data_IF_257618836707
#
_entry.id   IF_257618836707
#
_cell.length_a   1.000
_cell.length_b   1.000
_cell.length_c   1.000
_cell.angle_alpha   90.00
_cell.angle_beta   90.00
_cell.angle_gamma   90.00
#
_symmetry.space_group_name_H-M   'P 1'
#
loop_
_entity.id
_entity.type
_entity.pdbx_description
1 polymer ?
#
# COMPACT_ATOMS: atom_id res chain seq x y z
N UNK A 1 0.70 14.04 21.35
CA UNK A 1 1.48 13.88 19.77
C UNK A 1 1.85 13.06 19.49
N UNK A 2 2.00 12.27 18.76
CA UNK A 2 3.13 11.20 18.40
C UNK A 2 4.31 12.03 17.78
N UNK A 3 5.42 11.54 17.69
CA UNK A 3 7.02 12.23 16.63
C UNK A 3 6.69 11.38 15.23
N UNK A 4 7.01 12.44 14.40
CA UNK A 4 7.32 11.75 12.98
C UNK A 4 7.80 10.62 12.66
N UNK A 5 8.69 9.85 13.70
CA UNK A 5 9.72 8.91 13.50
C UNK A 5 8.83 7.30 13.89
N UNK A 6 7.77 8.02 15.38
CA UNK A 6 6.87 6.88 15.71
C UNK A 6 6.14 6.64 14.43
N UNK A 7 5.43 7.71 14.15
CA UNK A 7 4.58 7.72 13.14
C UNK A 7 4.65 6.65 11.76
N UNK A 8 5.95 7.43 11.60
CA UNK A 8 6.79 6.21 10.15
C UNK A 8 6.61 4.64 10.81
N UNK A 9 7.13 4.55 11.80
CA UNK A 9 7.22 3.17 12.71
C UNK A 9 6.06 2.53 12.67
N UNK A 10 5.11 3.04 13.22
CA UNK A 10 3.50 2.71 12.70
C UNK A 10 3.13 2.36 11.05
N UNK A 11 3.38 3.33 10.67
CA UNK A 11 3.10 3.26 8.75
C UNK A 11 3.44 2.25 8.12
N UNK A 12 4.81 1.42 8.76
CA UNK A 12 5.31 0.69 8.31
C UNK A 12 4.78 -1.25 8.54
N UNK A 13 3.80 -1.04 9.68
CA UNK A 13 2.91 -2.43 10.05
C UNK A 13 1.46 -2.48 9.00
N UNK A 14 1.38 -1.09 8.69
CA UNK A 14 -0.39 -0.98 7.46
C UNK A 14 0.27 -1.47 6.26
N UNK A 15 -0.63 -2.59 6.21
CA UNK A 15 -0.21 -3.38 4.49
C UNK A 15 -1.60 -3.28 3.94
N UNK A 16 -2.63 -2.35 4.11
CA UNK A 16 -4.12 -2.65 3.63
C UNK A 16 -4.45 -0.42 3.01
N UNK A 17 -4.76 -0.36 2.36
CA UNK A 17 -4.88 0.77 1.97
C UNK A 17 -6.29 1.34 2.68
N UNK A 18 -6.77 0.52 3.26
CA UNK A 18 -8.37 0.98 3.53
C UNK A 18 -8.22 0.45 5.48
N UNK A 19 -6.60 0.79 6.01
CA UNK A 19 -6.55 0.87 7.22
C UNK A 19 -6.62 1.54 8.11
N UNK A 20 -7.94 1.46 9.45
CA UNK A 20 -7.81 2.81 10.09
C UNK A 20 -6.80 3.43 10.90
N UNK A 21 -5.43 2.65 10.61
CA UNK A 21 -4.65 3.36 11.31
C UNK A 21 -4.77 5.12 10.33
N UNK A 22 -4.68 4.83 9.05
CA UNK A 22 -4.99 6.32 8.35
C UNK A 22 -5.96 6.80 7.94
N UNK A 23 -7.10 6.75 8.87
CA UNK A 23 -8.26 7.42 8.90
C UNK A 23 -7.23 8.54 9.88
N UNK A 24 -6.98 7.84 11.27
CA UNK A 24 -6.64 7.93 12.68
C UNK A 24 -5.56 9.40 12.32
N UNK A 25 -4.78 8.90 11.38
CA UNK A 25 -3.76 9.83 11.31
C UNK A 25 -3.67 11.01 10.58
N UNK A 26 -4.70 10.65 9.61
CA UNK A 26 -5.51 12.25 8.30
C UNK A 26 -5.40 13.14 9.57
N UNK A 27 -6.28 12.81 10.45
CA UNK A 27 -6.63 13.92 11.32
C UNK A 27 -5.13 15.02 12.01
N UNK A 28 -4.02 14.17 11.62
CA UNK A 28 -3.07 15.46 11.86
C UNK A 28 -2.44 15.91 10.64
N UNK A 29 -2.90 16.98 10.59
CA UNK A 29 -2.86 17.61 9.44
C UNK A 29 -1.36 18.58 9.53
N UNK A 30 -0.43 17.90 10.23
CA UNK A 30 1.18 18.31 10.21
C UNK A 30 1.63 17.70 8.42
N UNK A 31 1.60 18.72 7.93
CA UNK A 31 2.96 18.04 6.58
C UNK A 31 3.65 17.18 6.56
N UNK A 32 4.41 17.16 7.05
CA UNK A 32 5.34 15.82 7.67
C UNK A 32 4.48 14.37 7.63
N UNK A 33 3.55 14.22 8.38
CA UNK A 33 2.51 13.17 8.61
C UNK A 33 1.86 12.77 7.24
N UNK A 34 0.97 14.08 7.05
CA UNK A 34 0.37 13.83 5.35
C UNK A 34 1.19 13.22 4.29
N UNK A 35 2.77 13.78 4.49
CA UNK A 35 3.93 13.24 3.57
C UNK A 35 3.86 11.59 3.42
N UNK A 36 4.10 11.35 4.76
CA UNK A 36 4.19 9.47 5.24
C UNK A 36 3.26 8.89 4.94
N UNK A 37 1.72 9.39 5.44
CA UNK A 37 0.61 8.65 4.81
C UNK A 37 0.72 8.51 3.50
N UNK A 38 0.66 9.28 2.70
CA UNK A 38 0.63 9.35 1.50
C UNK A 38 1.58 8.46 0.49
N UNK A 39 2.93 8.54 1.25
CA UNK A 39 3.95 7.91 1.12
C UNK A 39 3.89 6.55 0.94
N UNK A 40 3.39 5.94 1.96
CA UNK A 40 2.96 4.56 2.42
C UNK A 40 1.63 4.17 2.23
N UNK A 41 0.60 4.22 1.77
CA UNK A 41 -0.29 4.35 0.45
C UNK A 41 -0.25 3.90 -0.87
N UNK A 42 0.74 4.99 -1.63
CA UNK A 42 1.59 4.90 -2.75
C UNK A 42 2.20 3.65 -3.12
N UNK A 43 2.96 3.36 -1.93
CA UNK A 43 4.26 2.09 -1.43
C UNK A 43 3.06 0.58 -1.39
N UNK A 44 1.81 0.67 -1.25
CA UNK A 44 1.01 -0.53 -0.64
C UNK A 44 0.30 -0.59 -2.45
N UNK A 45 -0.25 0.87 -3.31
CA UNK A 45 -1.03 0.19 -4.04
C UNK A 45 0.06 -0.22 -5.43
N UNK A 46 1.57 0.08 -4.95
CA UNK A 46 2.46 -0.32 -6.26
C UNK A 46 2.88 -2.17 -5.86
N UNK A 47 2.32 -2.41 -4.78
CA UNK A 47 2.96 -3.61 -4.35
C UNK A 47 1.53 -4.69 -5.12
N UNK A 48 0.02 -4.09 -4.62
CA UNK A 48 -0.94 -4.73 -5.61
C UNK A 48 -1.39 -4.40 -6.75
N UNK A 49 -0.74 -3.75 -7.28
CA UNK A 49 -0.25 -3.36 -8.69
C UNK A 49 0.65 -4.30 -9.76
N UNK A 50 1.45 -4.63 -8.67
CA UNK A 50 2.72 -5.11 -9.21
C UNK A 50 1.83 -6.97 -9.50
N UNK A 51 1.22 -7.31 -7.94
CA UNK A 51 0.66 -8.93 -7.50
C UNK A 51 -0.40 -9.20 -8.85
N UNK A 52 -1.44 -8.09 -9.11
CA UNK A 52 -2.48 -7.84 -10.31
C UNK A 52 -1.33 -8.10 -11.62
N UNK A 53 -0.30 -7.98 -11.89
CA UNK A 53 0.50 -7.58 -13.17
C UNK A 53 0.64 -9.45 -13.70
N UNK A 54 1.28 -9.45 -12.00
CA UNK A 54 1.92 -10.94 -12.11
C UNK A 54 0.40 -12.02 -11.88
N UNK A 55 -0.27 -12.08 -11.53
CA UNK A 55 -1.45 -12.88 -11.35
C UNK A 55 -1.91 -12.49 -13.03
N UNK A 56 -2.21 -11.75 -13.92
CA UNK A 56 -2.50 -11.76 -15.58
C UNK A 56 -1.55 -12.38 -16.17
N UNK A 57 -0.49 -12.01 -15.91
CA UNK A 57 0.96 -13.00 -16.39
C UNK A 57 0.14 -14.58 -16.69
N UNK A 58 0.52 -14.95 -15.10
CA UNK A 58 0.61 -16.35 -14.73
C UNK A 58 -1.00 -16.96 -15.44
N UNK A 59 -2.21 -16.15 -15.86
CA UNK A 59 -3.43 -16.39 -16.69
C UNK A 59 -3.50 -16.34 -18.16
N UNK A 60 -2.36 -16.09 -18.46
CA UNK A 60 -2.41 -16.06 -19.36
C UNK A 60 -1.56 -17.34 -20.05
N UNK A 61 -0.53 -17.44 -19.23
CA UNK A 61 0.10 -19.02 -19.59
C UNK A 61 -0.36 -19.72 -19.32
N UNK A 62 -1.28 -20.04 -18.41
CA UNK A 62 -2.59 -21.24 -18.46
C UNK A 62 -3.12 -21.37 -18.94
N UNK A 63 -3.60 -20.39 -20.22
CA UNK A 63 -4.83 -20.18 -21.24
C UNK A 63 -3.79 -20.77 -22.39
N UNK A 64 -2.67 -20.17 -22.74
CA UNK A 64 -1.66 -21.01 -23.80
C UNK A 64 -1.85 -22.18 -23.47
N UNK A 65 -1.44 -23.01 -22.39
CA UNK A 65 -1.06 -24.43 -22.03
C UNK A 65 -2.53 -25.04 -22.46
N UNK A 66 -3.42 -24.29 -22.14
CA UNK A 66 -5.28 -25.24 -22.52
C UNK A 66 -5.25 -25.37 -24.44
N UNK A 67 -4.54 -24.80 -24.92
CA UNK A 67 -5.24 -24.20 -26.41
C UNK A 67 -3.88 -25.40 -27.04
N UNK A 68 -2.98 -26.22 -26.80
CA UNK A 68 -1.91 -27.02 -27.20
C UNK A 68 -1.69 -28.28 -25.99
#
# INVERSE_FOLDING_TARGET
MATIKEIKELLVTVKELESPIFLELEKDNRSGVQKEISKRKRAIQAELDENLRLESMLSYEKELYKQG
#
